data_IF_508865323949
#
_entry.id   IF_508865323949
#
_cell.length_a   1.000
_cell.length_b   1.000
_cell.length_c   1.000
_cell.angle_alpha   90.00
_cell.angle_beta   90.00
_cell.angle_gamma   90.00
#
_symmetry.space_group_name_H-M   'P 1'
#
loop_
_entity.id
_entity.type
_entity.pdbx_description
1 polymer ?
#
# COMPACT_ATOMS: atom_id res chain seq x y z
N UNK A 1 -7.73 -2.01 9.83
CA UNK A 1 -6.12 -2.16 8.95
C UNK A 1 -5.35 -1.47 9.05
N UNK A 2 -3.72 -1.28 8.99
CA UNK A 2 -3.63 -0.21 8.89
C UNK A 2 -2.61 -0.65 7.44
N UNK A 3 -2.27 0.56 6.37
CA UNK A 3 -1.55 -0.13 5.30
C UNK A 3 -0.51 1.04 4.55
N UNK A 4 0.29 0.73 3.83
CA UNK A 4 1.31 1.51 3.49
C UNK A 4 1.80 0.55 1.88
N UNK A 5 2.18 1.86 0.93
CA UNK A 5 2.63 1.17 -0.43
C UNK A 5 4.51 1.35 -0.25
N UNK A 6 4.44 0.05 -0.49
CA UNK A 6 5.98 -0.11 0.10
C UNK A 6 6.97 -0.27 -1.68
N UNK A 7 8.28 0.47 -1.58
CA UNK A 7 8.60 0.30 -3.00
C UNK A 7 9.89 -0.68 -2.99
N UNK A 8 10.22 -1.79 -2.14
CA UNK A 8 10.78 -3.06 -2.03
C UNK A 8 10.00 -4.18 -1.36
N UNK A 9 10.41 -5.48 -1.77
CA UNK A 9 10.12 -6.28 -1.07
C UNK A 9 10.80 -7.14 0.25
N UNK A 10 11.08 -5.83 0.89
CA UNK A 10 12.24 -6.50 2.46
C UNK A 10 11.08 -6.22 3.22
N UNK A 11 10.76 -7.31 3.86
CA UNK A 11 9.68 -7.25 4.91
C UNK A 11 10.38 -6.85 6.01
N UNK A 12 11.48 -6.71 6.95
CA UNK A 12 12.29 -6.12 8.00
C UNK A 12 12.67 -4.99 7.77
N UNK A 13 13.27 -4.13 6.86
CA UNK A 13 13.28 -2.96 6.52
C UNK A 13 13.11 -2.98 5.15
N UNK A 14 12.91 -1.61 4.68
CA UNK A 14 12.62 -0.86 3.89
C UNK A 14 14.16 -0.16 3.35
N UNK A 15 14.96 -0.97 2.53
CA UNK A 15 16.22 -0.32 1.85
C UNK A 15 16.01 0.93 0.73
N UNK A 16 15.03 1.23 0.38
CA UNK A 16 14.26 2.51 -0.40
C UNK A 16 14.51 3.91 0.10
N UNK A 17 14.27 3.65 1.24
CA UNK A 17 14.26 4.74 2.30
C UNK A 17 15.55 4.74 2.92
N UNK A 18 16.80 4.12 2.26
CA UNK A 18 18.23 3.79 3.44
C UNK A 18 18.46 2.79 3.70
N UNK A 19 19.59 2.94 4.34
CA UNK A 19 20.27 1.75 5.49
C UNK A 19 20.04 1.63 6.82
N UNK A 20 19.64 0.21 7.42
CA UNK A 20 18.41 0.25 8.93
C UNK A 20 19.53 1.47 9.85
N UNK A 21 20.64 0.93 9.72
CA UNK A 21 21.47 1.41 10.91
C UNK A 21 21.93 2.88 10.69
N UNK A 22 20.88 3.50 9.59
CA UNK A 22 21.24 4.93 9.47
C UNK A 22 20.26 5.91 10.28
N UNK A 23 20.48 6.33 11.35
CA UNK A 23 19.62 7.77 11.84
C UNK A 23 18.95 8.81 11.23
N UNK A 24 17.79 8.82 11.22
CA UNK A 24 17.27 10.27 10.49
C UNK A 24 16.60 9.81 9.25
N UNK A 25 16.90 9.04 8.27
CA UNK A 25 16.31 8.15 7.36
C UNK A 25 14.95 8.15 7.06
N UNK A 26 14.25 8.30 6.08
CA UNK A 26 13.24 8.19 6.04
C UNK A 26 12.83 8.35 4.24
N UNK A 27 11.13 8.68 3.94
CA UNK A 27 11.03 8.82 2.63
C UNK A 27 11.70 9.96 1.43
N UNK A 28 11.93 11.02 2.19
CA UNK A 28 12.78 12.19 1.91
C UNK A 28 14.03 11.18 0.73
N UNK A 29 14.78 10.37 1.55
CA UNK A 29 16.24 9.67 1.02
C UNK A 29 15.86 8.76 -0.08
N UNK A 30 13.94 8.30 -0.67
CA UNK A 30 13.63 7.71 -1.08
C UNK A 30 13.74 7.83 -2.48
N UNK A 31 14.50 6.66 -3.46
CA UNK A 31 14.81 7.00 -5.13
C UNK A 31 13.11 7.07 -5.61
N UNK A 32 12.60 8.38 -6.47
CA UNK A 32 11.74 8.91 -6.82
C UNK A 32 11.33 7.71 -8.17
N UNK A 33 10.10 7.58 -8.28
CA UNK A 33 9.53 6.71 -9.27
C UNK A 33 9.99 5.42 -9.85
N UNK A 34 10.02 4.64 -8.51
CA UNK A 34 10.95 3.04 -8.61
C UNK A 34 9.59 2.30 -9.80
N UNK A 35 10.31 1.24 -10.53
CA UNK A 35 9.65 0.66 -11.40
C UNK A 35 8.47 -0.04 -10.68
N UNK A 36 7.71 -0.61 -11.54
CA UNK A 36 6.09 -0.96 -10.69
C UNK A 36 6.30 -2.05 -9.96
N UNK A 37 7.35 -2.86 -10.52
CA UNK A 37 7.28 -4.26 -9.85
C UNK A 37 7.66 -4.30 -8.45
N UNK A 38 8.54 -2.68 -8.77
CA UNK A 38 9.13 -2.89 -6.84
C UNK A 38 8.05 -2.31 -5.78
N UNK A 39 6.78 -2.02 -6.46
CA UNK A 39 5.71 -1.49 -5.58
C UNK A 39 4.98 -2.42 -4.91
N UNK A 40 4.54 -2.28 -3.93
CA UNK A 40 4.08 -3.47 -3.17
C UNK A 40 2.99 -2.85 -2.55
N UNK A 41 1.79 -3.50 -2.10
CA UNK A 41 1.15 -2.92 -1.43
C UNK A 41 1.07 -4.10 0.19
N UNK A 42 1.46 -3.40 1.32
CA UNK A 42 1.73 -3.61 2.62
C UNK A 42 0.82 -3.79 3.05
N UNK A 43 -0.07 -4.58 4.00
CA UNK A 43 -1.56 -4.20 4.69
C UNK A 43 -1.26 -4.91 6.25
N UNK A 44 -1.38 -4.19 7.05
CA UNK A 44 -0.81 -5.08 8.85
C UNK A 44 -2.20 -5.28 9.19
N UNK A 45 -2.22 -6.57 9.96
CA UNK A 45 -2.98 -7.39 10.83
C UNK A 45 -2.87 -7.07 12.15
N UNK A 46 -3.23 -5.82 12.86
CA UNK A 46 -2.83 -5.41 14.35
C UNK A 46 -3.52 -5.68 15.03
N UNK A 47 -3.57 -6.82 16.20
CA UNK A 47 -4.31 -7.28 17.23
C UNK A 47 -3.68 -7.15 18.53
N UNK A 48 -4.56 -6.63 19.43
CA UNK A 48 -4.36 -6.45 20.63
C UNK A 48 -5.59 -7.77 21.77
N UNK A 49 -4.04 -8.34 22.79
CA UNK A 49 -5.18 -9.40 23.41
C UNK A 49 -4.30 -9.38 24.75
N UNK A 50 -5.17 -9.06 25.61
CA UNK A 50 -4.62 -9.28 27.17
C UNK A 50 -4.19 -10.53 27.18
N UNK A 51 -3.03 -10.86 28.20
CA UNK A 51 -2.49 -12.54 28.74
C UNK A 51 -3.39 -12.45 30.13
N UNK A 52 -3.77 -13.61 30.11
CA UNK A 52 -4.80 -13.94 30.92
C UNK A 52 -3.88 -14.35 32.54
N UNK A 53 -2.66 -14.67 32.59
CA UNK A 53 -1.57 -14.85 33.78
C UNK A 53 -1.52 -13.18 34.52
N UNK A 54 -0.81 -12.45 33.75
CA UNK A 54 0.28 -11.34 33.87
C UNK A 54 -1.01 -10.25 33.96
N UNK A 55 -1.92 -10.19 32.76
CA UNK A 55 -2.74 -9.42 32.20
C UNK A 55 -2.24 -8.17 31.56
N UNK A 56 -0.95 -8.14 31.07
CA UNK A 56 -0.02 -7.47 30.22
C UNK A 56 -0.94 -7.31 28.94
N UNK A 57 -0.96 -6.56 27.99
CA UNK A 57 -1.04 -6.42 26.22
C UNK A 57 -0.52 -6.64 25.46
N UNK A 58 -0.32 -8.36 25.27
CA UNK A 58 0.06 -8.26 23.40
C UNK A 58 -0.50 -7.46 22.65
N UNK A 59 0.71 -6.67 22.07
CA UNK A 59 0.19 -6.10 20.91
C UNK A 59 0.93 -6.41 19.56
N UNK A 60 0.21 -7.17 18.98
CA UNK A 60 0.81 -7.80 17.40
C UNK A 60 0.41 -7.33 16.09
N UNK A 61 1.48 -7.51 15.31
CA UNK A 61 1.04 -7.02 13.83
C UNK A 61 2.35 -7.82 13.14
N UNK A 62 0.76 -8.46 12.33
CA UNK A 62 1.23 -9.30 10.93
C UNK A 62 1.11 -8.74 9.83
N UNK A 63 2.07 -8.29 9.02
CA UNK A 63 2.15 -7.59 7.42
C UNK A 63 1.73 -8.45 6.41
N UNK A 64 1.26 -8.17 5.63
CA UNK A 64 1.19 -8.65 4.45
C UNK A 64 1.58 -8.08 3.29
N UNK A 65 2.02 -8.67 2.53
CA UNK A 65 2.77 -7.98 0.67
C UNK A 65 2.02 -8.56 -0.18
N UNK A 66 1.87 -7.94 -1.12
CA UNK A 66 1.32 -8.26 -2.44
C UNK A 66 1.96 -6.82 -3.32
N UNK A 67 2.47 -7.58 -4.28
CA UNK A 67 2.66 -6.67 -5.54
C UNK A 67 1.99 -5.62 -6.22
N UNK A 68 2.31 -5.01 -6.43
CA UNK A 68 0.74 -3.55 -7.37
C UNK A 68 0.45 -4.40 -8.69
N UNK A 69 1.31 -4.81 -8.97
CA UNK A 69 1.04 -5.84 -10.57
C UNK A 69 -0.04 -6.77 -10.46
N UNK A 70 0.13 -7.53 -9.24
CA UNK A 70 -1.18 -8.86 -9.07
C UNK A 70 -2.05 -8.40 -8.61
N UNK A 71 -1.92 -7.39 -7.59
CA UNK A 71 -3.58 -7.35 -6.97
C UNK A 71 -4.23 -6.26 -7.93
N UNK A 72 -3.39 -5.47 -9.19
CA UNK A 72 -4.46 -4.66 -10.01
C UNK A 72 -4.91 -5.76 -10.98
N UNK A 73 -4.80 -6.80 -11.06
CA UNK A 73 -5.47 -7.75 -11.98
C UNK A 73 -6.86 -8.48 -11.16
N UNK A 74 -6.94 -7.77 -10.08
CA UNK A 74 -8.73 -8.21 -9.21
C UNK A 74 -9.04 -6.76 -9.59
N UNK A 75 -10.41 -7.46 -10.39
CA UNK A 75 -11.48 -6.47 -11.12
C UNK A 75 -12.24 -5.34 -9.76
N UNK A 76 -11.87 -4.10 -10.27
CA UNK A 76 -11.91 -3.00 -9.68
C UNK A 76 -10.85 -2.37 -8.54
N UNK A 77 -10.01 -3.09 -8.39
CA UNK A 77 -8.97 -2.74 -7.34
C UNK A 77 -8.46 -1.74 -7.81
N UNK A 78 -7.64 -1.70 -9.25
CA UNK A 78 -6.86 -0.37 -9.49
C UNK A 78 -7.48 0.81 -9.22
N UNK A 79 -8.72 1.10 -9.88
CA UNK A 79 -9.81 2.50 -9.61
C UNK A 79 -9.84 2.70 -8.57
N UNK A 80 -10.17 1.85 -7.37
CA UNK A 80 -10.17 2.31 -6.04
C UNK A 80 -9.04 2.59 -5.45
N UNK A 81 -8.01 1.61 -5.39
CA UNK A 81 -6.34 2.45 -4.93
C UNK A 81 -6.08 3.68 -5.30
N UNK A 82 -6.27 3.77 -6.62
CA UNK A 82 -5.76 4.93 -7.63
C UNK A 82 -6.94 6.18 -6.87
N UNK A 83 -8.07 5.89 -6.33
CA UNK A 83 -9.25 6.65 -5.76
C UNK A 83 -8.56 7.10 -3.98
N UNK A 84 -8.36 6.09 -3.28
CA UNK A 84 -8.10 6.25 -2.04
C UNK A 84 -6.62 7.12 -2.23
N UNK A 85 -5.41 6.79 -2.97
CA UNK A 85 -4.56 7.44 -2.96
C UNK A 85 -4.86 9.31 -3.36
N UNK A 86 -5.35 9.45 -4.19
CA UNK A 86 -5.82 10.42 -4.76
C UNK A 86 -6.57 11.40 -3.41
N UNK A 87 -7.24 10.53 -2.49
CA UNK A 87 -8.30 11.34 -1.42
C UNK A 87 -7.58 11.56 0.21
N UNK A 88 -6.05 11.36 -0.34
CA UNK A 88 -5.09 11.27 1.17
C UNK A 88 -5.00 12.68 1.34
N UNK A 89 -5.93 13.03 3.06
CA UNK A 89 -4.54 14.38 3.14
C UNK A 89 -3.33 14.81 2.94
N UNK A 90 -2.92 16.00 2.77
CA UNK A 90 -1.60 16.14 2.62
C UNK A 90 -0.54 16.01 3.67
N UNK A 91 -1.19 15.98 4.86
CA UNK A 91 -0.50 15.22 5.78
C UNK A 91 -0.24 13.55 5.99
N UNK A 92 -1.09 13.18 5.65
CA UNK A 92 -0.89 11.63 5.24
C UNK A 92 0.02 10.98 4.14
N UNK A 93 -0.58 11.98 3.04
CA UNK A 93 0.28 11.63 1.88
C UNK A 93 2.11 11.96 2.30
N UNK A 94 2.30 13.03 3.08
CA UNK A 94 3.37 13.11 2.92
C UNK A 94 4.46 12.14 3.97
N UNK A 95 3.47 11.78 5.09
CA UNK A 95 3.78 10.93 6.14
C UNK A 95 4.07 9.70 5.55
N UNK A 96 3.30 9.23 4.30
CA UNK A 96 3.57 7.94 3.34
C UNK A 96 3.81 7.67 2.63
N UNK A 97 4.93 9.16 2.39
CA UNK A 97 6.13 9.34 1.15
C UNK A 97 5.47 9.08 -0.37
N UNK A 98 4.37 9.25 -0.18
CA UNK A 98 2.84 9.04 -1.77
C UNK A 98 4.15 9.98 -2.78
N UNK A 99 4.97 10.91 -3.01
CA UNK A 99 5.59 11.72 -4.10
C UNK A 99 6.68 11.17 -4.22
N UNK A 100 7.11 9.74 -3.60
CA UNK A 100 8.40 8.95 -4.01
C UNK A 100 7.67 7.75 -5.11
N UNK A 101 6.35 7.74 -5.17
CA UNK A 101 5.69 6.25 -6.02
C UNK A 101 4.40 7.33 -6.75
N UNK A 102 4.15 7.96 -6.62
CA UNK A 102 2.54 8.65 -7.08
C UNK A 102 2.29 8.76 -8.53
N UNK A 103 3.65 8.89 -9.16
CA UNK A 103 3.03 9.39 -10.48
C UNK A 103 3.63 7.74 -11.57
N UNK A 104 4.40 6.94 -11.25
CA UNK A 104 4.01 5.60 -11.91
C UNK A 104 3.36 5.01 -10.44
N UNK A 105 2.36 4.82 -9.76
CA UNK A 105 1.57 4.25 -9.03
C UNK A 105 0.53 4.34 -9.90
N UNK A 106 0.20 5.82 -10.15
CA UNK A 106 -1.17 6.31 -10.49
C UNK A 106 -1.27 6.19 -11.86
N UNK A 107 -0.46 6.73 -12.58
CA UNK A 107 -0.07 5.78 -14.23
C UNK A 107 -0.70 4.65 -13.85
N UNK A 108 0.12 3.74 -13.39
CA UNK A 108 -0.06 2.28 -13.62
C UNK A 108 -1.58 1.85 -13.51
N UNK A 109 -1.96 2.16 -12.48
CA UNK A 109 -3.36 2.39 -11.61
C UNK A 109 -4.86 2.36 -12.92
N UNK A 110 -4.26 3.48 -13.33
CA UNK A 110 -5.37 4.27 -13.97
C UNK A 110 -5.50 4.00 -15.51
N UNK A 111 -4.54 3.25 -15.94
CA UNK A 111 -4.70 2.57 -17.61
C UNK A 111 -5.10 1.05 -17.08
N UNK A 112 -4.94 0.43 -16.04
CA UNK A 112 -5.03 -0.79 -15.68
C UNK A 112 -6.55 -0.60 -15.82
N UNK A 113 -7.19 0.33 -14.98
CA UNK A 113 -8.46 0.31 -14.75
C UNK A 113 -9.14 0.72 -15.68
N UNK A 114 -8.67 1.61 -16.96
CA UNK A 114 -9.29 1.94 -18.05
C UNK A 114 -9.04 0.27 -19.24
N UNK A 115 -8.53 -0.32 -18.89
CA UNK A 115 -8.11 -1.75 -19.53
C UNK A 115 -9.62 -2.25 -18.97
N UNK A 116 -10.14 -2.74 -17.51
CA UNK A 116 -10.72 -3.46 -16.62
C UNK A 116 -12.15 -3.36 -17.70
N UNK A 117 -12.60 -1.51 -17.77
CA UNK A 117 -13.35 -1.09 -17.94
C UNK A 117 -13.97 -1.07 -19.45
N UNK A 118 -13.13 -1.33 -20.62
CA UNK A 118 -12.84 -1.42 -21.62
C UNK A 118 -13.31 -3.35 -22.20
N UNK A 119 -12.98 -3.67 -20.78
CA UNK A 119 -13.34 -5.35 -21.38
C UNK A 119 -14.79 -5.55 -20.42
N UNK A 120 -15.10 -4.61 -19.93
CA UNK A 120 -17.10 -4.55 -19.56
C UNK A 120 -17.04 -4.71 -17.99
N UNK A 121 -15.86 -4.70 -17.05
CA UNK A 121 -15.89 -4.16 -15.99
C UNK A 121 -17.27 -2.82 -15.66
N UNK A 122 -18.26 -3.32 -14.85
CA UNK A 122 -19.41 -2.02 -14.43
C UNK A 122 -19.26 -1.81 -13.26
N UNK A 123 -18.55 -1.02 -12.97
CA UNK A 123 -18.64 -0.01 -11.03
C UNK A 123 -19.41 0.40 -10.64
N UNK A 124 -20.55 0.35 -11.10
CA UNK A 124 -22.13 0.93 -10.53
C UNK A 124 -22.39 -0.12 -9.72
N UNK A 125 -22.01 -1.17 -9.54
CA UNK A 125 -22.76 -2.43 -8.64
C UNK A 125 -21.41 -2.74 -7.57
N UNK A 126 -20.96 -1.57 -6.83
CA UNK A 126 -20.89 -1.97 -5.67
C UNK A 126 -20.70 -2.68 -4.38
N UNK A 127 -22.35 -2.98 -4.79
CA UNK A 127 -22.90 -3.78 -3.93
C UNK A 127 -22.57 -5.51 -3.73
N UNK A 128 -21.56 -5.99 -4.53
CA UNK A 128 -20.83 -7.36 -4.49
C UNK A 128 -19.94 -7.55 -3.49
N UNK A 129 -18.80 -6.81 -3.41
CA UNK A 129 -18.12 -6.90 -1.73
C UNK A 129 -18.40 -8.06 -0.97
N UNK A 130 -17.91 -9.16 -0.56
CA UNK A 130 -17.96 -9.63 0.61
C UNK A 130 -17.68 -8.87 1.59
N UNK A 131 -18.57 -8.50 2.63
CA UNK A 131 -18.16 -7.65 3.66
C UNK A 131 -17.58 -9.02 4.62
#
# INVERSE_FOLDING_TARGET
HNYFIQTDEHLAWSESIGPEDTFGIGWDNAQPDPPIEKIHLRSERQTLRRLPRSGAILFTIRPYFISITEIAEEPGIPGRLASALRSWPKDVAHYKGKKAYEHVLLKYLDEKHTEQCTNGLNITNTSSYPY
#
